data_IF_031276644139
#
_entry.id   IF_031276644139
#
_cell.length_a   1.000
_cell.length_b   1.000
_cell.length_c   1.000
_cell.angle_alpha   90.00
_cell.angle_beta   90.00
_cell.angle_gamma   90.00
#
_symmetry.space_group_name_H-M   'P 1'
#
loop_
_entity.id
_entity.type
_entity.pdbx_description
1 polymer ?
#
# COMPACT_ATOMS: atom_id res chain seq x y z
N UNK A 1 2.88 -7.02 -52.06
CA UNK A 1 4.28 -7.06 -51.74
C UNK A 1 4.69 -5.73 -50.50
N UNK A 2 5.27 -6.53 -49.63
CA UNK A 2 6.36 -5.83 -48.55
C UNK A 2 5.39 -4.72 -47.58
N UNK A 3 4.94 -5.03 -46.56
CA UNK A 3 5.28 -4.02 -45.41
C UNK A 3 6.04 -3.47 -44.84
N UNK A 4 5.64 -2.13 -44.82
CA UNK A 4 6.49 -1.59 -43.72
C UNK A 4 6.07 -0.83 -42.14
N UNK A 5 6.02 -1.96 -41.17
CA UNK A 5 5.84 -1.68 -40.14
C UNK A 5 7.50 -0.73 -39.70
N UNK A 6 6.76 0.66 -39.12
CA UNK A 6 7.83 1.49 -38.54
C UNK A 6 7.85 0.97 -37.25
N UNK A 7 9.62 0.13 -36.89
CA UNK A 7 9.46 0.04 -35.44
C UNK A 7 9.44 0.98 -34.74
N UNK A 8 8.32 0.66 -33.79
CA UNK A 8 7.89 1.29 -32.92
C UNK A 8 8.61 1.37 -31.99
N UNK A 9 9.46 1.88 -31.43
CA UNK A 9 10.62 1.95 -31.07
C UNK A 9 9.89 1.23 -29.33
N UNK A 10 10.32 -0.02 -28.54
CA UNK A 10 9.93 -0.52 -27.52
C UNK A 10 10.23 0.47 -26.61
N UNK A 11 9.25 1.18 -25.89
CA UNK A 11 9.42 2.32 -24.99
C UNK A 11 9.68 0.64 -24.23
N UNK A 12 11.05 1.47 -23.45
CA UNK A 12 11.28 0.89 -22.30
C UNK A 12 10.42 0.55 -21.20
N UNK A 13 9.47 -0.26 -20.40
CA UNK A 13 8.88 -0.53 -19.57
C UNK A 13 9.26 0.66 -18.48
N UNK A 14 8.85 1.82 -18.54
CA UNK A 14 9.36 2.46 -17.30
C UNK A 14 8.53 1.69 -16.23
N UNK A 15 9.71 0.88 -15.07
CA UNK A 15 9.31 0.56 -14.33
C UNK A 15 8.89 1.83 -13.19
N UNK A 16 7.75 1.74 -13.01
CA UNK A 16 7.36 2.82 -12.16
C UNK A 16 7.89 2.35 -10.74
N UNK A 17 9.19 3.04 -10.52
CA UNK A 17 9.51 3.16 -9.24
C UNK A 17 8.34 4.02 -8.47
N UNK A 18 7.34 3.11 -7.55
CA UNK A 18 6.95 3.65 -6.59
C UNK A 18 7.34 4.32 -5.56
N UNK A 19 8.67 4.05 -5.05
CA UNK A 19 9.20 4.35 -4.69
C UNK A 19 10.78 4.91 -4.95
N UNK A 20 11.83 5.97 -4.29
CA UNK A 20 12.41 6.39 -4.88
C UNK A 20 13.50 5.30 -5.33
N UNK A 21 14.65 5.56 -6.61
CA UNK A 21 15.42 4.66 -7.06
C UNK A 21 16.19 3.99 -5.79
N UNK A 22 16.13 2.47 -5.60
CA UNK A 22 16.50 1.40 -4.50
C UNK A 22 15.83 1.03 -3.57
N UNK A 23 14.38 1.77 -3.48
CA UNK A 23 13.38 0.84 -2.53
C UNK A 23 12.62 -0.20 -3.24
N UNK A 24 12.79 -0.62 -4.33
CA UNK A 24 11.56 -1.60 -5.31
C UNK A 24 12.60 -2.73 -5.49
N UNK A 25 11.99 -3.30 -4.54
CA UNK A 25 12.87 -4.86 -4.29
C UNK A 25 12.05 -5.39 -4.98
N UNK A 26 12.35 -5.78 -6.15
CA UNK A 26 11.61 -7.06 -7.31
C UNK A 26 10.94 -7.65 -7.13
N UNK A 27 11.74 -8.70 -6.08
CA UNK A 27 12.16 -10.10 -5.46
C UNK A 27 11.04 -9.96 -4.44
N UNK A 28 10.39 -8.93 -3.65
CA UNK A 28 9.04 -8.96 -2.39
C UNK A 28 8.02 -8.60 -3.34
N UNK A 29 8.08 -7.70 -4.69
CA UNK A 29 6.77 -7.10 -5.26
C UNK A 29 6.20 -8.90 -6.10
N UNK A 30 7.21 -10.27 -6.43
CA UNK A 30 6.95 -11.02 -7.09
C UNK A 30 6.45 -11.70 -6.07
N UNK A 31 7.21 -11.92 -4.75
CA UNK A 31 6.26 -13.10 -3.61
C UNK A 31 5.09 -12.71 -3.58
N UNK A 32 4.91 -11.27 -3.80
CA UNK A 32 3.99 -10.54 -2.82
C UNK A 32 2.75 -10.70 -4.17
N UNK A 33 3.08 -10.68 -5.12
CA UNK A 33 2.18 -11.01 -6.62
C UNK A 33 1.91 -12.55 -7.01
N UNK A 34 2.71 -13.60 -5.87
CA UNK A 34 2.77 -14.59 -5.60
C UNK A 34 1.62 -15.16 -4.41
N UNK A 35 1.53 -14.39 -3.94
CA UNK A 35 0.90 -14.73 -2.56
C UNK A 35 -0.32 -13.97 -3.24
N UNK A 36 -0.79 -13.07 -3.60
CA UNK A 36 -2.05 -12.48 -3.82
C UNK A 36 -2.92 -13.89 -5.03
N UNK A 37 -2.37 -14.39 -5.78
CA UNK A 37 -2.84 -15.45 -6.77
C UNK A 37 -3.55 -17.02 -5.60
N UNK A 38 -2.83 -16.86 -4.65
CA UNK A 38 -3.34 -18.06 -4.07
C UNK A 38 -4.57 -17.96 -4.23
N UNK A 39 -5.65 -19.21 -4.00
CA UNK A 39 -6.95 -18.99 -3.94
C UNK A 39 -7.84 -18.73 -2.43
N UNK A 40 -7.04 -18.94 -1.30
CA UNK A 40 -7.23 -18.73 0.00
C UNK A 40 -7.01 -16.92 0.36
N UNK A 41 -5.84 -16.32 -0.02
CA UNK A 41 -5.65 -15.28 0.13
C UNK A 41 -7.07 -14.59 -0.81
N UNK A 42 -6.89 -14.68 -2.30
CA UNK A 42 -7.62 -14.23 -3.29
C UNK A 42 -9.36 -14.05 -2.47
N UNK A 43 -9.69 -15.10 -1.94
CA UNK A 43 -11.35 -14.87 -1.66
C UNK A 43 -11.51 -14.33 -0.43
N UNK A 44 -10.38 -14.32 0.68
CA UNK A 44 -10.50 -13.50 1.97
C UNK A 44 -10.16 -12.01 1.20
N UNK A 45 -9.17 -11.51 0.13
CA UNK A 45 -9.45 -9.80 -0.28
C UNK A 45 -10.91 -9.57 -0.76
N UNK A 46 -11.57 -10.89 -1.50
CA UNK A 46 -12.54 -10.73 -2.01
C UNK A 46 -13.78 -10.10 -1.57
N UNK A 47 -14.05 -11.08 -0.06
CA UNK A 47 -14.72 -11.24 0.64
C UNK A 47 -14.84 -9.63 1.81
N UNK A 48 -13.93 -9.48 1.96
CA UNK A 48 -13.17 -7.84 2.82
C UNK A 48 -13.38 -6.71 1.72
N UNK A 49 -13.46 -6.90 0.55
CA UNK A 49 -13.98 -5.73 -0.38
C UNK A 49 -15.09 -5.39 -0.26
N UNK A 50 -15.74 -6.74 -0.77
CA UNK A 50 -17.62 -6.84 -0.69
C UNK A 50 -18.14 -6.43 0.61
N UNK A 51 -17.80 -6.64 1.74
CA UNK A 51 -18.74 -6.08 2.70
C UNK A 51 -18.22 -4.79 2.87
N UNK A 52 -17.26 -3.74 2.04
CA UNK A 52 -17.08 -2.45 2.08
C UNK A 52 -17.43 -1.70 0.47
N UNK A 53 -18.10 -2.19 -0.21
CA UNK A 53 -18.59 -1.77 -1.13
C UNK A 53 -19.82 -0.93 -1.15
N UNK A 54 -19.94 0.30 -1.92
CA UNK A 54 -20.85 0.93 -1.84
C UNK A 54 -22.01 0.13 -3.17
N UNK A 55 -23.36 0.26 -2.96
CA UNK A 55 -24.29 -0.38 -4.16
C UNK A 55 -23.82 0.08 -5.23
N UNK A 56 -23.37 1.57 -5.51
CA UNK A 56 -22.97 1.84 -6.59
C UNK A 56 -21.76 1.30 -7.72
N UNK A 57 -21.19 1.11 -6.57
CA UNK A 57 -19.34 0.46 -7.08
C UNK A 57 -19.74 -1.08 -7.64
N UNK A 58 -20.83 -1.60 -6.68
CA UNK A 58 -21.26 -2.93 -6.95
C UNK A 58 -21.51 -3.04 -8.62
N UNK A 59 -22.77 -1.85 -8.15
CA UNK A 59 -23.30 -2.12 -10.09
C UNK A 59 -22.37 -1.35 -10.80
N UNK A 60 -21.37 -1.32 -10.56
CA UNK A 60 -20.28 -0.57 -11.76
C UNK A 60 -19.51 -1.96 -11.79
N UNK A 61 -19.14 -2.89 -11.50
CA UNK A 61 -18.52 -4.25 -11.15
C UNK A 61 -19.82 -5.02 -11.74
N UNK A 62 -20.81 -5.02 -11.92
CA UNK A 62 -21.45 -6.23 -12.06
C UNK A 62 -21.54 -5.93 -13.93
N UNK A 63 -21.76 -4.61 -14.42
CA UNK A 63 -21.64 -4.23 -15.79
C UNK A 63 -20.38 -4.42 -16.35
N UNK A 64 -19.51 -4.15 -15.62
CA UNK A 64 -17.91 -4.63 -16.31
C UNK A 64 -18.07 -6.19 -16.41
N UNK A 65 -18.25 -6.99 -15.45
CA UNK A 65 -18.24 -8.75 -15.29
C UNK A 65 -19.38 -9.18 -16.48
N UNK A 66 -20.51 -8.60 -17.19
CA UNK A 66 -21.14 -8.56 -17.69
C UNK A 66 -20.25 -8.63 -19.27
N UNK A 67 -19.60 -7.66 -19.71
CA UNK A 67 -18.73 -6.94 -20.67
C UNK A 67 -17.48 -7.98 -20.81
N UNK A 68 -16.91 -8.32 -19.48
CA UNK A 68 -15.45 -9.38 -19.64
C UNK A 68 -16.13 -10.73 -19.26
N UNK A 69 -17.51 -11.37 -19.22
CA UNK A 69 -17.84 -12.50 -19.80
C UNK A 69 -18.26 -12.52 -21.08
N UNK A 70 -18.86 -11.50 -21.49
CA UNK A 70 -18.98 -11.70 -23.24
C UNK A 70 -17.45 -11.59 -24.25
N UNK A 71 -16.65 -11.02 -23.41
CA UNK A 71 -15.41 -11.12 -24.31
C UNK A 71 -14.50 -12.35 -23.40
N UNK A 72 -14.60 -13.69 -22.79
CA UNK A 72 -13.90 -14.41 -21.78
C UNK A 72 -12.76 -13.80 -21.80
N UNK A 73 -12.89 -12.35 -20.69
CA UNK A 73 -11.35 -11.73 -19.84
C UNK A 73 -11.69 -11.78 -18.39
N UNK A 74 -10.84 -11.46 -17.80
CA UNK A 74 -11.28 -11.29 -16.32
C UNK A 74 -11.02 -9.58 -16.07
N UNK A 75 -12.09 -9.82 -15.01
CA UNK A 75 -12.23 -8.02 -14.39
C UNK A 75 -10.42 -7.98 -13.40
N UNK A 76 -10.30 -7.37 -13.35
CA UNK A 76 -8.92 -6.47 -12.52
C UNK A 76 -9.35 -5.78 -11.93
N UNK A 77 -9.51 -5.85 -9.90
CA UNK A 77 -9.53 -4.48 -9.28
C UNK A 77 -8.11 -4.21 -8.82
N UNK A 78 -7.79 -3.32 -8.48
CA UNK A 78 -6.95 -2.80 -7.92
C UNK A 78 -7.41 -2.35 -6.88
N UNK A 79 -6.02 -3.20 -6.02
CA UNK A 79 -6.30 -3.04 -4.58
C UNK A 79 -5.50 -1.61 -3.94
N UNK A 80 -5.73 -1.18 -2.65
CA UNK A 80 -5.34 -0.22 -2.59
C UNK A 80 -4.24 0.30 -1.83
N UNK A 81 -2.99 1.06 -2.15
CA UNK A 81 -2.09 0.92 -1.78
C UNK A 81 -1.74 0.75 -0.80
N UNK A 82 -2.13 0.39 0.52
CA UNK A 82 -1.82 -0.14 1.72
C UNK A 82 -1.98 -1.85 1.62
N UNK A 83 -2.98 -2.65 0.82
CA UNK A 83 -2.75 -3.98 -0.06
C UNK A 83 -2.33 -4.35 -1.03
N UNK A 84 -1.83 -3.11 -1.60
CA UNK A 84 -1.51 -3.79 -3.29
C UNK A 84 0.07 -3.54 -3.43
N UNK A 85 0.61 -2.75 -2.43
CA UNK A 85 2.44 -2.45 -2.26
C UNK A 85 2.71 -3.45 -1.14
N UNK A 86 3.39 -4.43 -1.23
CA UNK A 86 4.23 -5.29 -0.38
C UNK A 86 4.94 -4.32 0.75
N UNK A 87 5.68 -3.23 0.58
CA UNK A 87 5.92 -1.93 1.39
C UNK A 87 5.47 -1.34 2.14
N UNK A 88 4.81 -1.03 1.84
CA UNK A 88 3.28 -0.05 2.28
C UNK A 88 2.57 -1.42 3.24
N UNK A 89 1.96 -2.59 2.61
CA UNK A 89 1.74 -3.27 3.70
C UNK A 89 2.40 -3.97 4.76
N UNK A 90 3.64 -3.79 4.71
CA UNK A 90 4.61 -4.48 6.10
C UNK A 90 4.91 -2.68 6.81
N UNK A 91 5.01 -1.42 6.29
CA UNK A 91 5.07 -0.44 7.22
C UNK A 91 3.55 -0.72 7.86
N UNK A 92 2.18 -0.53 7.42
CA UNK A 92 0.79 -0.27 7.88
C UNK A 92 1.12 -1.25 9.32
N UNK A 93 1.66 -2.72 8.57
CA UNK A 93 1.53 -3.37 10.06
C UNK A 93 2.31 -3.10 10.87
N UNK A 94 4.07 -3.11 10.82
CA UNK A 94 5.09 -2.61 11.61
C UNK A 94 4.40 -1.45 12.23
N UNK A 95 3.58 -0.58 12.05
CA UNK A 95 2.76 0.49 13.01
C UNK A 95 1.91 0.22 14.50
N UNK A 96 1.80 -0.85 13.94
CA UNK A 96 0.71 -2.05 14.98
C UNK A 96 1.79 -2.05 16.24
N UNK A 97 2.90 -2.13 16.10
CA UNK A 97 3.81 -2.47 17.26
C UNK A 97 3.91 -1.25 18.28
N UNK A 98 3.03 0.01 17.90
CA UNK A 98 3.60 0.84 18.37
C UNK A 98 1.93 1.52 19.09
N UNK A 99 1.20 0.46 20.07
CA UNK A 99 -0.39 1.10 20.44
C UNK A 99 -0.94 2.41 21.13
N UNK A 100 -1.21 3.38 21.13
CA UNK A 100 -1.38 4.63 22.09
C UNK A 100 -2.32 3.84 22.94
N UNK A 101 -2.50 4.36 24.39
CA UNK A 101 -3.42 4.03 25.36
C UNK A 101 -3.93 4.90 25.73
N UNK A 102 -4.98 5.25 25.94
CA UNK A 102 -6.16 5.97 26.64
C UNK A 102 -5.67 6.19 27.83
N UNK A 103 -6.53 7.19 28.97
CA UNK A 103 -6.09 7.22 30.16
C UNK A 103 -6.65 6.31 30.93
N UNK A 104 -7.51 5.45 30.71
CA UNK A 104 -7.78 4.38 31.05
C UNK A 104 -6.90 2.88 31.18
N UNK A 105 -5.79 2.89 30.04
CA UNK A 105 -4.86 1.55 29.67
C UNK A 105 -5.30 0.86 28.73
N UNK A 106 -6.43 1.05 27.93
CA UNK A 106 -7.18 0.93 26.99
C UNK A 106 -6.34 1.00 25.92
N UNK A 107 -6.45 0.52 24.78
CA UNK A 107 -6.14 0.98 23.25
C UNK A 107 -7.14 2.25 22.78
N UNK A 108 -6.33 3.55 22.54
CA UNK A 108 -7.10 4.84 22.02
C UNK A 108 -7.62 4.26 20.77
N UNK A 109 -8.77 4.50 20.58
CA UNK A 109 -9.68 4.78 19.65
C UNK A 109 -10.29 5.88 19.06
N UNK A 110 -10.16 5.86 17.74
CA UNK A 110 -10.25 7.11 16.82
C UNK A 110 -11.49 7.23 16.10
N UNK A 111 -12.34 8.14 15.93
CA UNK A 111 -13.46 8.20 14.91
C UNK A 111 -13.11 8.88 13.49
N UNK A 112 -13.32 7.40 12.65
CA UNK A 112 -12.90 7.62 11.14
C UNK A 112 -14.03 7.58 10.71
N UNK A 113 -14.48 8.21 9.53
CA UNK A 113 -15.79 7.57 8.66
C UNK A 113 -17.14 7.22 9.21
N UNK A 114 -17.15 7.46 10.41
CA UNK A 114 -18.03 7.09 11.35
C UNK A 114 -18.08 5.68 11.92
N UNK A 115 -16.96 5.26 12.01
CA UNK A 115 -15.88 4.09 12.49
C UNK A 115 -15.06 4.40 13.46
N UNK A 116 -15.61 3.97 14.80
CA UNK A 116 -14.48 4.20 15.69
C UNK A 116 -12.87 2.80 15.67
N UNK A 117 -12.07 3.30 15.43
CA UNK A 117 -10.57 2.39 14.49
C UNK A 117 -9.11 2.54 15.70
N UNK A 118 -8.71 1.61 15.78
CA UNK A 118 -7.76 1.50 17.22
C UNK A 118 -6.47 2.68 16.13
N UNK A 119 -5.72 3.55 16.82
CA UNK A 119 -5.03 4.52 17.22
C UNK A 119 -3.49 4.00 17.81
N UNK A 120 -2.42 4.31 16.49
CA UNK A 120 -1.32 3.63 16.57
C UNK A 120 -0.27 5.07 16.57
N UNK A 121 0.67 5.00 16.95
CA UNK A 121 1.69 5.90 16.98
C UNK A 121 3.16 5.72 15.22
N UNK A 122 3.17 6.69 14.65
CA UNK A 122 4.88 6.48 13.50
C UNK A 122 5.46 7.44 15.03
N UNK A 123 6.74 6.40 14.87
CA UNK A 123 7.77 6.60 15.36
C UNK A 123 8.62 7.49 14.70
N UNK A 124 8.23 7.22 12.97
CA UNK A 124 8.68 8.03 11.90
C UNK A 124 8.31 9.41 11.66
N UNK A 125 7.14 9.79 11.68
CA UNK A 125 6.78 11.18 12.09
C UNK A 125 6.33 11.72 13.19
N UNK A 126 6.99 12.50 14.29
CA UNK A 126 6.64 12.79 15.69
C UNK A 126 5.86 11.97 16.44
N UNK A 127 5.81 11.07 16.25
CA UNK A 127 4.70 9.95 17.07
C UNK A 127 3.24 10.77 16.73
N UNK A 128 2.98 11.04 15.45
CA UNK A 128 1.39 11.31 14.46
C UNK A 128 0.85 10.05 15.10
N UNK A 129 -0.11 10.31 15.19
CA UNK A 129 -1.69 9.52 15.19
C UNK A 129 -1.60 9.02 13.99
N UNK A 130 -1.68 7.47 14.15
CA UNK A 130 -2.11 6.35 12.65
C UNK A 130 -3.25 5.69 13.08
N UNK A 131 -4.10 5.84 12.18
CA UNK A 131 -5.06 4.51 11.73
C UNK A 131 -5.05 3.72 11.07
N UNK A 132 -4.79 2.71 10.87
CA UNK A 132 -4.82 1.69 9.95
C UNK A 132 -6.33 1.18 9.06
N UNK A 133 -6.99 1.83 7.93
CA UNK A 133 -7.94 0.47 7.49
C UNK A 133 -7.54 -0.96 7.06
N UNK A 134 -9.21 -1.40 7.36
CA UNK A 134 -8.71 -2.71 7.13
C UNK A 134 -7.79 -3.45 7.85
N UNK A 135 -7.55 -3.30 9.10
CA UNK A 135 -6.25 -3.78 9.70
C UNK A 135 -6.47 -4.86 10.00
N UNK A 136 -7.30 -6.11 10.36
CA UNK A 136 -7.90 -7.25 10.05
C UNK A 136 -7.08 -8.16 8.98
N UNK A 137 -7.38 -7.20 7.59
CA UNK A 137 -6.51 -8.02 6.27
C UNK A 137 -5.04 -7.40 6.11
N UNK A 138 -4.50 -6.29 6.33
CA UNK A 138 -3.39 -6.03 6.60
C UNK A 138 -3.13 -6.78 7.42
N UNK A 139 -3.02 -7.21 8.83
CA UNK A 139 -2.34 -7.97 9.65
C UNK A 139 -2.54 -9.40 9.12
N UNK A 140 -3.57 -10.07 8.62
CA UNK A 140 -3.49 -11.21 7.52
C UNK A 140 -2.53 -10.94 6.55
N UNK A 141 -2.49 -10.53 5.38
CA UNK A 141 -1.55 -10.31 4.58
C UNK A 141 -0.22 -10.08 5.18
N UNK A 142 0.11 -9.02 5.90
CA UNK A 142 2.04 -9.20 6.14
C UNK A 142 2.38 -10.26 6.86
N UNK A 143 1.17 -11.00 7.41
CA UNK A 143 1.97 -12.31 8.07
C UNK A 143 2.23 -13.80 7.28
N UNK A 144 0.98 -13.59 6.09
CA UNK A 144 1.28 -14.71 5.49
C UNK A 144 2.50 -14.00 4.25
N UNK A 145 2.80 -12.92 4.05
CA UNK A 145 4.29 -12.64 3.67
C UNK A 145 5.35 -13.07 3.68
N UNK A 146 5.32 -12.42 5.70
CA UNK A 146 6.24 -13.03 6.09
C UNK A 146 6.79 -14.28 6.29
N UNK A 147 5.89 -14.64 6.75
CA UNK A 147 5.74 -16.31 6.71
C UNK A 147 6.59 -17.27 5.50
N UNK A 148 5.67 -16.24 4.08
CA UNK A 148 6.28 -16.93 3.44
C UNK A 148 8.04 -16.87 2.82
N UNK A 149 7.94 -15.60 2.77
CA UNK A 149 9.36 -15.39 3.29
C UNK A 149 10.41 -15.92 4.45
N UNK A 150 10.25 -16.69 5.45
CA UNK A 150 10.86 -17.36 6.22
C UNK A 150 11.31 -16.22 7.01
N UNK A 151 10.41 -15.26 7.30
CA UNK A 151 10.74 -14.04 8.14
C UNK A 151 9.63 -14.19 9.76
N UNK A 152 9.80 -13.46 10.91
CA UNK A 152 9.71 -13.65 11.68
C UNK A 152 7.98 -12.78 11.36
N UNK A 153 6.75 -13.43 11.56
CA UNK A 153 5.19 -12.88 11.46
C UNK A 153 4.52 -11.98 12.47
N UNK A 154 5.44 -11.10 13.08
CA UNK A 154 5.14 -9.87 14.28
C UNK A 154 5.08 -8.75 13.69
N UNK A 155 4.46 -7.92 14.18
CA UNK A 155 5.20 -6.23 13.43
C UNK A 155 6.23 -5.65 13.85
N UNK A 156 7.19 -6.13 14.95
CA UNK A 156 8.60 -5.79 15.00
C UNK A 156 9.22 -6.84 13.75
N UNK A 157 8.87 -7.54 13.44
CA UNK A 157 9.39 -9.01 12.34
C UNK A 157 9.30 -8.16 11.07
N UNK A 158 8.27 -7.58 10.65
CA UNK A 158 7.98 -6.32 9.67
C UNK A 158 8.73 -5.40 9.65
N UNK A 159 8.92 -4.49 10.69
CA UNK A 159 9.53 -3.48 10.78
C UNK A 159 11.39 -3.55 10.71
N UNK A 160 11.67 -5.35 11.22
CA UNK A 160 13.12 -5.37 11.40
C UNK A 160 13.56 -5.80 9.36
N UNK A 161 12.22 -6.73 9.12
CA UNK A 161 12.63 -6.87 7.48
C UNK A 161 12.85 -5.61 6.40
N UNK A 162 11.93 -5.17 6.85
CA UNK A 162 12.07 -3.21 5.84
C UNK A 162 13.55 -2.97 6.21
N UNK A 163 13.36 -2.37 7.86
CA UNK A 163 15.30 -2.06 7.86
C UNK A 163 16.07 -2.87 6.95
N UNK A 164 16.10 -4.27 6.96
CA UNK A 164 16.99 -5.01 6.72
C UNK A 164 17.16 -5.34 5.04
N UNK A 165 15.96 -4.65 4.26
CA UNK A 165 15.75 -4.19 2.97
C UNK A 165 16.50 -3.10 2.55
N UNK A 166 16.53 -1.85 3.15
CA UNK A 166 17.05 -0.72 3.32
C UNK A 166 18.51 -0.64 3.69
N UNK A 167 19.26 -2.15 4.29
CA UNK A 167 20.43 -2.03 5.15
C UNK A 167 21.19 -1.36 3.50
N UNK A 168 21.88 -0.40 3.60
CA UNK A 168 23.07 0.22 2.37
C UNK A 168 22.45 1.26 1.40
N UNK A 169 20.63 1.18 1.29
CA UNK A 169 20.46 2.11 0.31
C UNK A 169 20.24 3.79 0.68
N UNK A 170 20.71 4.43 -0.30
CA UNK A 170 20.05 5.88 0.11
C UNK A 170 18.90 6.39 0.06
N UNK A 171 18.01 6.23 1.18
CA UNK A 171 16.61 6.47 1.44
C UNK A 171 16.91 8.56 1.20
N UNK A 172 15.68 8.45 0.31
CA UNK A 172 15.21 9.67 0.06
C UNK A 172 13.83 10.17 0.53
N UNK A 173 14.22 11.30 1.35
CA UNK A 173 13.36 12.07 2.41
C UNK A 173 12.05 12.34 1.97
N UNK A 174 11.52 12.01 0.63
CA UNK A 174 10.78 12.53 0.07
C UNK A 174 9.66 11.18 0.40
N UNK A 175 9.77 10.22 0.15
CA UNK A 175 9.37 8.84 0.93
C UNK A 175 8.32 8.75 2.12
N UNK A 176 9.10 9.27 2.91
CA UNK A 176 8.03 9.66 4.09
C UNK A 176 7.47 11.01 4.13
N UNK A 177 7.98 11.85 3.23
CA UNK A 177 6.75 12.84 3.17
C UNK A 177 5.70 12.65 2.83
N UNK A 178 4.50 12.31 3.61
CA UNK A 178 2.75 12.42 3.70
C UNK A 178 2.67 13.45 2.49
N UNK A 179 1.80 12.45 1.65
CA UNK A 179 1.36 14.00 0.32
C UNK A 179 1.05 15.02 0.92
N UNK A 180 1.74 16.26 0.80
CA UNK A 180 1.20 17.39 1.07
C UNK A 180 -0.36 17.49 0.53
N UNK A 181 -1.11 17.99 1.17
CA UNK A 181 -2.48 17.93 0.99
C UNK A 181 -2.67 19.24 -0.24
N UNK A 182 -2.57 18.48 -1.59
CA UNK A 182 -3.06 19.46 -2.70
C UNK A 182 -3.15 21.12 -2.37
N UNK A 183 -1.75 21.62 -2.25
CA UNK A 183 -1.87 22.88 -2.05
C UNK A 183 -2.42 23.96 -3.07
N UNK A 184 -3.47 24.64 -2.82
CA UNK A 184 -3.88 25.41 -4.08
C UNK A 184 -2.74 26.29 -4.80
N UNK A 185 -2.90 26.69 -5.93
CA UNK A 185 -1.73 27.13 -6.95
C UNK A 185 -1.55 28.55 -6.37
N UNK A 186 -1.30 28.74 -4.90
CA UNK A 186 -1.50 30.77 -4.61
C UNK A 186 -0.36 31.17 -3.99
N UNK A 187 0.61 30.28 -3.47
CA UNK A 187 1.40 30.51 -2.30
C UNK A 187 2.93 29.50 -1.97
N UNK A 188 3.26 30.08 -3.22
CA UNK A 188 4.63 29.49 -3.08
C UNK A 188 5.92 30.14 -2.47
N UNK A 189 6.06 30.96 -1.57
CA UNK A 189 7.08 31.38 -0.94
C UNK A 189 8.32 30.74 -0.65
N UNK A 190 9.54 30.20 -2.23
CA UNK A 190 10.68 29.90 -1.85
C UNK A 190 11.61 30.08 -1.14
N UNK A 191 11.37 29.25 -0.05
CA UNK A 191 12.26 29.80 1.76
C UNK A 191 13.96 29.78 1.54
N UNK A 192 14.26 29.47 -0.03
CA UNK A 192 15.28 29.13 0.18
C UNK A 192 16.40 30.45 -1.01
N UNK A 193 15.83 31.59 -1.09
CA UNK A 193 16.76 32.47 -1.49
C UNK A 193 17.21 33.54 -0.42
N UNK A 194 18.76 33.45 0.25
CA UNK A 194 19.50 34.11 0.40
C UNK A 194 19.64 34.72 -0.27
N UNK A 195 19.52 36.26 -0.38
CA UNK A 195 19.87 37.47 -1.01
C UNK A 195 21.05 38.02 -0.43
N UNK A 196 22.23 37.97 -0.93
CA UNK A 196 23.15 38.74 -0.79
C UNK A 196 23.41 39.63 -1.60
#
# INVERSE_FOLDING_TARGET
>A
MKRFCSPIFATAVASRTFFGKGWDNASLDTIFSGLLRKPEVNDRVRTQYASTMDPRDADVLRRLGEVSKENKTFIRVFLPPHLGDPHRLLKCYSLMAYPIMDDKGGQLKVEMDGEKLDAFADPDDDYAKVVIPHIELVEYLAKSLLETMKWEATPRGAASLLESLYRGAEVPDHVFQTPAVIERPENYKDGNKIIN
#
